data_IF_769473945607
#
_entry.id   IF_769473945607
#
_cell.length_a   1.000
_cell.length_b   1.000
_cell.length_c   1.000
_cell.angle_alpha   90.00
_cell.angle_beta   90.00
_cell.angle_gamma   90.00
#
_symmetry.space_group_name_H-M   'P 1'
#
loop_
_entity.id
_entity.type
_entity.pdbx_description
1 polymer ?
#
# COMPACT_ATOMS: atom_id res chain seq x y z
N UNK A 1 -8.84 12.82 23.97
CA UNK A 1 -8.63 12.98 23.37
C UNK A 1 -7.96 12.59 22.86
N UNK A 2 -8.16 11.80 23.01
CA UNK A 2 -7.28 11.46 22.12
C UNK A 2 -7.93 11.20 20.27
N UNK A 3 -7.36 12.16 19.91
CA UNK A 3 -7.75 11.38 18.92
C UNK A 3 -7.31 10.34 18.22
N UNK A 4 -6.57 9.66 17.67
CA UNK A 4 -5.99 9.05 17.49
C UNK A 4 -6.19 8.89 15.74
N UNK A 5 -5.12 9.04 14.82
CA UNK A 5 -5.40 9.12 12.89
C UNK A 5 -6.15 8.05 13.26
N UNK A 6 -6.53 8.00 12.57
CA UNK A 6 -7.45 7.21 11.30
C UNK A 6 -6.39 5.81 11.04
N UNK A 7 -5.39 6.52 9.85
CA UNK A 7 -4.38 6.15 9.42
C UNK A 7 -3.09 6.08 9.77
N UNK A 8 -2.28 5.42 10.34
CA UNK A 8 -0.87 5.19 10.22
C UNK A 8 -0.41 5.33 9.36
N UNK A 9 0.82 6.49 9.53
CA UNK A 9 1.39 6.26 8.31
C UNK A 9 2.80 5.61 8.55
N UNK A 10 3.77 4.68 7.86
CA UNK A 10 4.53 4.09 8.39
C UNK A 10 5.36 4.59 7.72
N UNK A 11 7.23 4.45 8.01
CA UNK A 11 8.21 5.35 7.70
C UNK A 11 8.30 3.96 6.54
N UNK A 12 8.08 2.51 6.70
CA UNK A 12 8.57 1.74 5.46
C UNK A 12 7.82 0.95 5.63
N UNK A 13 7.87 0.33 4.53
CA UNK A 13 6.66 -0.90 4.96
C UNK A 13 7.49 -1.90 5.35
N UNK A 14 6.67 -2.97 6.36
CA UNK A 14 7.08 -3.96 6.74
C UNK A 14 7.87 -5.02 6.71
N UNK A 15 8.48 -5.32 7.19
CA UNK A 15 9.40 -6.32 6.87
C UNK A 15 8.83 -7.80 6.69
N UNK A 16 7.28 -7.80 7.64
CA UNK A 16 6.74 -9.08 7.12
C UNK A 16 5.76 -8.84 5.82
N UNK A 17 6.44 -7.83 4.96
CA UNK A 17 5.54 -8.07 3.38
C UNK A 17 6.72 -7.58 2.93
N UNK A 18 7.50 -8.88 2.87
CA UNK A 18 9.03 -9.24 1.97
C UNK A 18 8.67 -9.85 0.94
N UNK A 19 7.71 -10.31 0.10
CA UNK A 19 7.42 -10.47 -1.06
C UNK A 19 7.86 -9.61 -1.91
N UNK A 20 7.59 -10.34 -3.07
CA UNK A 20 7.78 -9.38 -4.29
C UNK A 20 6.21 -8.08 -4.17
N UNK A 21 7.17 -6.87 -4.47
CA UNK A 21 6.99 -5.74 -4.62
C UNK A 21 6.57 -4.80 -5.76
N UNK A 22 5.52 -5.08 -6.14
CA UNK A 22 5.21 -3.92 -7.66
C UNK A 22 4.59 -2.46 -6.90
N UNK A 23 5.34 -1.72 -8.35
CA UNK A 23 4.99 -0.34 -7.77
C UNK A 23 4.61 0.58 -9.10
N UNK A 24 3.39 1.06 -8.46
CA UNK A 24 2.46 1.84 -9.82
C UNK A 24 2.69 3.41 -9.16
N UNK A 25 2.79 3.94 -11.17
CA UNK A 25 2.86 5.46 -10.68
C UNK A 25 1.74 5.87 -11.33
N UNK A 26 0.99 7.08 -10.98
CA UNK A 26 -0.48 7.36 -11.26
C UNK A 26 0.17 8.67 -12.68
N UNK A 27 -0.62 9.29 -13.18
CA UNK A 27 -0.68 9.85 -13.68
C UNK A 27 0.02 11.78 -13.63
N UNK A 28 -0.57 11.75 -12.00
CA UNK A 28 -0.21 12.76 -11.15
C UNK A 28 1.24 12.71 -10.62
N UNK A 29 1.53 11.36 -10.76
CA UNK A 29 3.10 11.68 -9.58
C UNK A 29 2.38 10.50 -8.47
N UNK A 30 1.25 10.18 -8.10
CA UNK A 30 1.19 9.59 -7.30
C UNK A 30 1.72 8.26 -7.16
N UNK A 31 2.41 7.74 -6.18
CA UNK A 31 3.07 6.30 -5.70
C UNK A 31 2.37 5.31 -5.30
N UNK A 32 2.49 4.32 -5.77
CA UNK A 32 1.15 3.30 -4.74
C UNK A 32 2.46 1.91 -4.93
N UNK A 33 2.26 0.98 -3.69
CA UNK A 33 3.21 -0.05 -4.03
C UNK A 33 2.31 -1.19 -3.64
N UNK A 34 2.02 -2.38 -4.34
CA UNK A 34 1.72 -3.64 -3.63
C UNK A 34 2.08 -4.80 -3.33
N UNK A 35 2.76 -5.10 -2.07
CA UNK A 35 3.42 -6.07 -1.46
C UNK A 35 2.86 -7.24 -1.26
N UNK A 36 3.59 -8.55 -1.10
CA UNK A 36 2.77 -9.89 -0.94
C UNK A 36 3.64 -10.23 1.07
N UNK A 37 2.67 -10.71 1.57
CA UNK A 37 2.94 -11.32 3.03
C UNK A 37 3.69 -12.87 2.57
N UNK A 38 4.46 -12.95 2.81
CA UNK A 38 5.09 -14.32 2.04
C UNK A 38 4.12 -15.38 3.06
N UNK A 39 3.73 -15.17 4.13
CA UNK A 39 3.30 -16.22 5.56
C UNK A 39 1.83 -16.37 5.24
N UNK A 40 0.99 -15.13 4.88
CA UNK A 40 -0.19 -15.24 5.02
C UNK A 40 -0.52 -15.15 3.82
N UNK A 41 -0.11 -14.94 2.65
CA UNK A 41 -0.31 -15.16 1.10
C UNK A 41 -1.22 -13.47 0.53
N UNK A 42 -1.12 -13.00 1.88
CA UNK A 42 -2.42 -11.82 1.18
C UNK A 42 -1.24 -10.58 0.74
N UNK A 43 -2.03 -9.99 -0.29
CA UNK A 43 -1.22 -8.69 -0.57
C UNK A 43 -1.81 -7.35 0.29
N UNK A 44 -1.19 -6.34 -0.01
CA UNK A 44 -1.69 -4.89 0.48
C UNK A 44 -1.10 -4.20 -0.19
N UNK A 45 -1.99 -2.95 -0.38
CA UNK A 45 -1.82 -1.88 -1.22
C UNK A 45 -0.88 -0.99 -0.12
N UNK A 46 -0.19 -0.02 -0.78
CA UNK A 46 0.14 1.40 0.32
C UNK A 46 -0.05 2.30 -0.79
N UNK A 47 0.01 3.43 0.01
CA UNK A 47 0.19 4.60 -0.72
C UNK A 47 1.83 5.52 -0.13
N UNK A 48 2.04 6.00 -0.94
CA UNK A 48 3.10 6.91 -0.86
C UNK A 48 2.79 8.08 -0.07
N UNK A 49 3.23 8.33 0.78
CA UNK A 49 2.55 9.50 1.56
C UNK A 49 4.22 10.55 1.79
N UNK A 50 4.21 11.64 2.17
CA UNK A 50 4.73 12.72 3.28
C UNK A 50 5.68 11.76 3.90
N UNK A 51 6.71 11.74 4.48
CA UNK A 51 7.33 10.53 5.39
C UNK A 51 6.74 9.02 5.13
N UNK A 52 6.52 8.56 4.53
CA UNK A 52 6.28 7.13 4.45
C UNK A 52 4.95 6.84 3.76
N UNK A 53 4.64 5.28 4.52
CA UNK A 53 3.36 4.76 3.68
C UNK A 53 1.90 4.48 4.27
N UNK A 54 1.10 4.86 3.66
CA UNK A 54 0.02 4.53 4.37
C UNK A 54 -0.65 3.34 4.04
N UNK A 55 -1.47 1.87 4.72
CA UNK A 55 -1.05 1.20 4.42
C UNK A 55 -3.11 1.51 3.96
N UNK A 56 -3.54 0.72 2.58
CA UNK A 56 -5.15 1.14 2.02
C UNK A 56 -5.82 -0.22 2.50
N UNK A 57 -5.71 -0.81 1.86
CA UNK A 57 -6.53 -2.32 1.80
C UNK A 57 -5.43 -3.55 1.21
N UNK A 58 -5.73 -4.26 2.19
CA UNK A 58 -5.31 -6.08 2.04
C UNK A 58 -6.20 -7.06 1.18
N UNK A 59 -5.83 -7.73 0.30
CA UNK A 59 -6.68 -8.56 -0.57
C UNK A 59 -6.46 -9.87 -0.83
N UNK A 60 -6.65 -10.79 -1.08
CA UNK A 60 -6.21 -11.92 -1.13
C UNK A 60 -5.48 -12.29 -2.66
N UNK A 61 -6.14 -11.12 -3.52
CA UNK A 61 -5.24 -11.18 -5.27
C UNK A 61 -5.33 -9.47 -5.07
N UNK A 62 -3.45 -9.52 -5.81
CA UNK A 62 -3.17 -8.30 -6.43
C UNK A 62 -4.03 -7.66 -7.32
N UNK A 63 -5.02 -8.52 -7.97
CA UNK A 63 -5.57 -7.74 -9.20
C UNK A 63 -7.24 -6.71 -8.68
N UNK A 64 -7.61 -7.02 -7.05
CA UNK A 64 -8.59 -6.66 -6.66
C UNK A 64 -7.63 -5.71 -5.98
N UNK A 65 -6.57 -5.29 -5.43
CA UNK A 65 -6.36 -3.68 -5.71
C UNK A 65 -5.28 -2.77 -6.53
N UNK A 66 -5.34 -3.33 -7.61
CA UNK A 66 -4.90 -2.90 -8.80
C UNK A 66 -5.74 -1.82 -9.20
N UNK A 67 -7.45 -2.53 -9.28
CA UNK A 67 -8.37 -2.03 -9.63
C UNK A 67 -8.87 -0.51 -8.34
N UNK A 68 -8.20 -0.60 -6.78
CA UNK A 68 -8.23 0.46 -6.66
C UNK A 68 -7.54 1.62 -7.11
N UNK A 69 -6.47 1.82 -7.45
CA UNK A 69 -5.48 3.20 -8.55
C UNK A 69 -6.08 3.55 -9.37
N UNK A 70 -6.42 4.75 -9.16
CA UNK A 70 -6.43 5.38 -9.94
C UNK A 70 -5.29 6.34 -10.48
N UNK A 71 -4.87 5.33 -12.06
CA UNK A 71 -3.93 5.25 -12.39
C UNK A 71 -3.71 7.14 -13.62
N UNK A 72 -5.27 7.81 -14.02
CA UNK A 72 -5.29 8.43 -14.71
C UNK A 72 -5.52 9.76 -13.70
N UNK A 73 -5.08 9.72 -12.47
CA UNK A 73 -5.51 10.62 -11.39
C UNK A 73 -4.04 11.28 -11.00
#
# INVERSE_FOLDING_TARGET
>A
MGRRPKEAIQKSIPSSENGPRVTHETASGQIYKVTENLKTKKHTLWKNLDGGWQKLKSADSPYDLYELIDYDN
#
